data_IF_018009976288
#
_entry.id   IF_018009976288
#
_cell.length_a   1.000
_cell.length_b   1.000
_cell.length_c   1.000
_cell.angle_alpha   90.00
_cell.angle_beta   90.00
_cell.angle_gamma   90.00
#
_symmetry.space_group_name_H-M   'P 1'
#
loop_
_entity.id
_entity.type
_entity.pdbx_description
1 polymer ?
#
# COMPACT_ATOMS: atom_id res chain seq x y z
N UNK A 1 7.79 -74.06 -57.57
CA UNK A 1 8.11 -73.06 -56.58
C UNK A 1 6.55 -72.84 -55.81
N UNK A 2 6.67 -73.38 -54.96
CA UNK A 2 5.32 -73.63 -54.58
C UNK A 2 3.75 -72.50 -54.20
N UNK A 3 2.74 -72.60 -53.68
CA UNK A 3 2.01 -71.61 -53.19
C UNK A 3 2.62 -71.16 -51.74
N UNK A 4 3.31 -72.17 -51.07
CA UNK A 4 3.27 -72.36 -49.43
C UNK A 4 4.76 -70.93 -49.68
N UNK A 5 5.55 -70.70 -50.70
CA UNK A 5 6.82 -70.12 -50.31
C UNK A 5 6.25 -68.51 -50.76
N UNK A 6 5.32 -68.22 -51.18
CA UNK A 6 4.30 -67.09 -51.39
C UNK A 6 3.78 -66.55 -50.03
N UNK A 7 3.25 -67.25 -49.10
CA UNK A 7 2.31 -67.05 -48.52
C UNK A 7 3.63 -67.02 -47.05
N UNK A 8 4.75 -67.21 -47.16
CA UNK A 8 5.51 -67.01 -46.25
C UNK A 8 6.28 -65.34 -47.05
N UNK A 9 6.45 -65.08 -47.80
CA UNK A 9 6.82 -63.83 -48.20
C UNK A 9 6.30 -62.82 -48.40
N UNK A 10 4.80 -63.13 -48.39
CA UNK A 10 3.88 -62.19 -47.97
C UNK A 10 3.45 -61.68 -46.66
N UNK A 11 3.35 -63.30 -45.18
CA UNK A 11 3.47 -62.45 -44.17
C UNK A 11 4.59 -61.99 -43.23
N UNK A 12 5.60 -62.36 -44.22
CA UNK A 12 7.16 -62.03 -43.88
C UNK A 12 7.05 -60.13 -43.79
N UNK A 13 6.63 -59.68 -45.00
CA UNK A 13 6.48 -58.41 -45.20
C UNK A 13 5.61 -57.57 -44.31
N UNK A 14 4.41 -58.71 -44.35
CA UNK A 14 3.28 -57.99 -43.34
C UNK A 14 3.87 -57.66 -42.42
N UNK A 15 4.79 -58.09 -41.48
CA UNK A 15 5.69 -57.96 -40.17
C UNK A 15 6.59 -56.53 -39.97
N UNK A 16 7.12 -56.68 -41.33
CA UNK A 16 8.21 -55.45 -41.48
C UNK A 16 7.22 -54.20 -41.72
N UNK A 17 5.95 -53.98 -42.11
CA UNK A 17 5.27 -52.84 -42.53
C UNK A 17 4.27 -52.62 -41.01
N UNK A 18 3.73 -53.36 -40.04
CA UNK A 18 3.57 -53.44 -39.11
C UNK A 18 4.28 -52.60 -38.04
N UNK A 19 5.66 -53.76 -38.05
CA UNK A 19 6.87 -52.80 -37.31
C UNK A 19 7.10 -51.01 -37.26
N UNK A 20 7.22 -50.95 -38.95
CA UNK A 20 7.57 -49.62 -39.27
C UNK A 20 6.25 -48.86 -38.71
N UNK A 21 4.90 -49.57 -38.87
CA UNK A 21 3.82 -48.59 -38.54
C UNK A 21 3.54 -47.93 -36.73
N UNK A 22 4.14 -49.31 -36.09
CA UNK A 22 4.07 -48.81 -34.81
C UNK A 22 5.13 -47.92 -34.54
N UNK A 23 6.33 -48.32 -35.26
CA UNK A 23 7.31 -47.21 -35.07
C UNK A 23 7.11 -45.34 -35.27
N UNK A 24 6.54 -45.40 -36.61
CA UNK A 24 5.46 -44.08 -36.49
C UNK A 24 5.13 -43.79 -35.48
N UNK A 25 4.26 -44.83 -34.86
CA UNK A 25 2.98 -44.07 -34.19
C UNK A 25 4.28 -43.70 -32.78
N UNK A 26 5.45 -44.55 -32.59
CA UNK A 26 5.41 -44.33 -31.25
C UNK A 26 6.73 -42.70 -31.11
N UNK A 27 7.10 -42.53 -32.73
CA UNK A 27 7.64 -41.16 -33.00
C UNK A 27 6.53 -40.35 -33.02
N UNK A 28 5.71 -41.18 -33.27
CA UNK A 28 4.45 -39.83 -33.08
C UNK A 28 4.09 -39.13 -31.91
N UNK A 29 3.69 -40.12 -30.98
CA UNK A 29 3.69 -39.84 -29.42
C UNK A 29 4.67 -39.45 -28.68
N UNK A 30 5.87 -39.83 -28.89
CA UNK A 30 6.83 -39.28 -28.01
C UNK A 30 7.06 -37.63 -28.97
N UNK A 31 7.21 -36.96 -30.09
CA UNK A 31 6.99 -35.88 -30.46
C UNK A 31 5.84 -35.02 -29.60
N UNK A 32 4.65 -35.78 -29.39
CA UNK A 32 3.24 -34.83 -29.12
C UNK A 32 3.92 -34.87 -27.41
N UNK A 33 4.06 -36.12 -26.92
CA UNK A 33 4.22 -35.57 -25.30
C UNK A 33 5.75 -34.62 -25.28
N UNK A 34 6.42 -34.96 -26.29
CA UNK A 34 7.75 -33.69 -26.01
C UNK A 34 7.19 -32.36 -26.00
N UNK A 35 6.42 -31.90 -27.06
CA UNK A 35 5.98 -30.42 -27.12
C UNK A 35 4.81 -30.08 -26.21
N UNK A 36 3.61 -30.66 -25.65
CA UNK A 36 2.84 -30.36 -24.74
C UNK A 36 3.97 -30.17 -23.00
N UNK A 37 4.83 -30.78 -22.99
CA UNK A 37 6.33 -30.78 -21.74
C UNK A 37 6.76 -29.54 -21.73
N UNK A 38 7.71 -29.03 -23.17
CA UNK A 38 8.16 -28.00 -23.50
C UNK A 38 6.89 -26.70 -23.20
N UNK A 39 5.78 -26.90 -23.97
CA UNK A 39 4.44 -25.97 -24.04
C UNK A 39 3.96 -25.47 -22.67
N UNK A 40 3.95 -26.50 -21.77
CA UNK A 40 3.98 -26.26 -20.24
C UNK A 40 5.02 -25.34 -19.43
N UNK A 41 6.42 -25.62 -19.86
CA UNK A 41 7.38 -24.91 -18.86
C UNK A 41 7.59 -23.41 -19.57
N UNK A 42 7.37 -23.35 -20.94
CA UNK A 42 7.15 -22.41 -21.23
C UNK A 42 6.45 -21.25 -21.05
N UNK A 43 5.03 -21.71 -20.30
CA UNK A 43 4.00 -21.74 -19.98
C UNK A 43 3.91 -20.56 -18.84
N UNK A 44 4.98 -21.63 -17.95
CA UNK A 44 5.26 -21.42 -16.12
C UNK A 44 6.21 -20.26 -16.24
N UNK A 45 6.97 -20.42 -16.61
CA UNK A 45 8.10 -19.03 -17.21
C UNK A 45 7.26 -17.77 -17.66
N UNK A 46 6.83 -17.74 -18.41
CA UNK A 46 5.93 -16.63 -18.95
C UNK A 46 4.93 -16.39 -17.82
N UNK A 47 4.43 -17.26 -16.83
CA UNK A 47 3.52 -16.62 -15.61
C UNK A 47 4.57 -16.17 -14.94
N UNK A 48 5.85 -17.34 -14.75
CA UNK A 48 6.78 -16.08 -13.32
C UNK A 48 6.85 -14.79 -13.95
N UNK A 49 7.11 -14.80 -15.31
CA UNK A 49 7.57 -13.30 -15.37
C UNK A 49 6.40 -12.36 -15.44
N UNK A 50 5.22 -12.24 -16.41
CA UNK A 50 4.21 -11.43 -15.47
C UNK A 50 4.17 -11.09 -14.32
N UNK A 51 4.01 -11.81 -13.45
CA UNK A 51 3.79 -12.08 -12.07
C UNK A 51 4.92 -11.02 -11.15
N UNK A 52 6.27 -10.87 -11.51
CA UNK A 52 7.06 -9.91 -11.16
C UNK A 52 7.14 -8.59 -12.32
N UNK A 53 6.81 -8.65 -13.04
CA UNK A 53 6.46 -7.48 -13.68
C UNK A 53 4.93 -6.81 -12.98
N UNK A 54 4.02 -7.73 -12.77
CA UNK A 54 2.86 -7.43 -11.94
C UNK A 54 3.61 -7.06 -10.59
N UNK A 55 4.22 -7.55 -9.69
CA UNK A 55 4.62 -6.54 -8.63
C UNK A 55 5.48 -6.09 -8.52
N UNK A 56 6.23 -5.50 -9.32
CA UNK A 56 7.17 -4.36 -9.53
C UNK A 56 6.21 -3.04 -10.03
N UNK A 57 5.02 -3.02 -11.35
CA UNK A 57 4.34 -2.12 -11.33
C UNK A 57 3.41 -2.02 -10.42
N UNK A 58 3.11 -2.96 -9.24
CA UNK A 58 2.19 -2.37 -7.77
C UNK A 58 3.45 -2.06 -6.80
N UNK A 59 4.35 -1.53 -7.04
CA UNK A 59 5.52 -0.64 -6.34
C UNK A 59 5.40 0.43 -6.84
N UNK A 60 5.28 0.29 -8.07
CA UNK A 60 5.38 1.84 -8.40
C UNK A 60 3.94 2.34 -8.84
N UNK A 61 3.21 2.00 -8.80
CA UNK A 61 1.88 2.51 -8.50
C UNK A 61 1.97 3.15 -6.84
N UNK A 62 2.43 2.02 -6.42
CA UNK A 62 2.19 2.60 -4.79
C UNK A 62 2.74 3.87 -4.84
N UNK A 63 4.39 4.10 -5.21
CA UNK A 63 5.27 5.08 -4.62
C UNK A 63 5.05 6.36 -5.95
N UNK A 64 3.91 6.02 -6.81
CA UNK A 64 3.36 6.91 -7.29
C UNK A 64 2.28 8.06 -6.73
N UNK A 65 1.35 7.37 -6.57
CA UNK A 65 0.62 7.60 -5.58
C UNK A 65 0.93 8.09 -4.16
N UNK A 66 2.04 7.50 -3.70
CA UNK A 66 2.63 8.51 -2.37
C UNK A 66 3.30 9.57 -2.64
N UNK A 67 3.90 9.98 -3.72
CA UNK A 67 3.94 11.34 -3.92
C UNK A 67 3.03 12.14 -4.19
N UNK A 68 1.76 11.69 -4.85
CA UNK A 68 0.62 12.51 -5.76
C UNK A 68 0.21 12.91 -4.45
N UNK A 69 -0.48 11.80 -3.38
CA UNK A 69 -0.73 12.40 -1.90
C UNK A 69 -0.21 14.14 -1.14
N UNK A 70 1.39 13.63 -1.21
CA UNK A 70 2.35 14.19 -0.43
C UNK A 70 2.17 15.61 -1.20
N UNK A 71 2.02 15.69 -2.85
CA UNK A 71 1.87 16.91 -3.35
C UNK A 71 0.82 17.62 -2.95
N UNK A 72 -0.47 16.78 -2.81
CA UNK A 72 -1.34 16.96 -2.48
C UNK A 72 -1.78 17.54 -1.23
N UNK A 73 -0.91 17.36 -0.29
CA UNK A 73 -0.84 17.82 1.01
C UNK A 73 -0.13 18.96 1.24
N UNK A 74 0.97 19.31 0.32
CA UNK A 74 1.27 20.31 0.35
C UNK A 74 1.34 21.42 0.20
N UNK A 75 -0.10 21.27 -1.10
CA UNK A 75 -1.03 22.06 -1.78
C UNK A 75 -1.98 22.94 -0.88
N UNK A 76 -2.85 21.73 0.11
CA UNK A 76 -3.47 22.30 1.16
C UNK A 76 -2.53 22.51 2.23
N UNK A 77 -1.99 22.53 2.85
CA UNK A 77 -1.02 23.32 3.33
C UNK A 77 -0.12 24.89 2.94
N UNK A 78 0.02 24.65 1.38
CA UNK A 78 -0.12 26.21 1.10
C UNK A 78 -0.95 26.88 0.94
N UNK A 79 -2.24 26.30 0.13
CA UNK A 79 -3.63 26.84 0.84
C UNK A 79 -3.83 27.66 2.17
N UNK A 80 -3.70 27.19 3.00
CA UNK A 80 -4.00 26.92 4.26
C UNK A 80 -3.07 28.34 4.78
N UNK A 81 -1.72 28.35 4.73
CA UNK A 81 -1.03 29.37 5.39
C UNK A 81 -1.50 30.68 4.77
N UNK A 82 -1.21 31.50 6.32
CA UNK A 82 -2.09 32.96 5.95
C UNK A 82 -1.16 33.54 5.26
N UNK A 83 -0.47 33.94 4.58
CA UNK A 83 0.58 34.34 3.48
C UNK A 83 -0.38 34.28 2.45
N UNK A 84 -1.31 32.88 1.75
CA UNK A 84 -2.46 32.96 0.91
C UNK A 84 -3.69 33.33 0.91
N UNK A 85 -4.30 33.38 2.38
CA UNK A 85 -5.17 33.48 2.87
C UNK A 85 -5.56 34.90 2.89
N UNK A 86 -4.45 36.52 3.23
CA UNK A 86 -4.61 37.57 4.25
C UNK A 86 -3.54 37.93 3.67
N UNK A 87 -2.78 37.91 3.52
CA UNK A 87 -1.57 38.03 3.10
C UNK A 87 -0.47 38.66 4.59
N UNK A 88 -0.94 38.56 5.69
CA UNK A 88 -0.18 38.73 6.99
C UNK A 88 0.35 37.06 7.69
N UNK A 89 1.03 37.22 7.93
CA UNK A 89 1.75 36.14 8.95
C UNK A 89 2.23 36.92 10.14
N UNK A 90 1.65 35.74 11.27
CA UNK A 90 2.00 36.28 12.59
C UNK A 90 3.28 35.75 13.12
N UNK A 91 3.66 35.81 14.05
CA UNK A 91 4.97 34.62 14.80
C UNK A 91 4.48 32.95 14.86
N UNK A 92 3.21 32.93 15.34
CA UNK A 92 2.55 32.04 15.99
C UNK A 92 2.60 31.01 14.63
N UNK A 93 2.08 31.59 13.21
CA UNK A 93 2.08 30.93 12.12
C UNK A 93 3.19 30.16 11.77
N UNK A 94 4.67 31.46 12.24
CA UNK A 94 6.18 30.51 11.62
C UNK A 94 6.27 29.62 12.59
N UNK A 95 6.32 30.02 13.80
CA UNK A 95 6.74 28.34 14.97
C UNK A 95 5.85 27.38 14.65
N UNK A 96 4.95 27.43 14.48
CA UNK A 96 3.54 26.57 13.74
C UNK A 96 3.91 25.41 12.72
N UNK A 97 4.38 26.22 11.54
CA UNK A 97 5.00 25.50 10.89
C UNK A 97 6.20 25.38 10.79
N UNK A 98 7.18 25.65 11.16
CA UNK A 98 8.80 25.09 11.81
C UNK A 98 8.56 23.92 12.78
N UNK A 99 7.52 24.01 13.58
CA UNK A 99 7.55 22.91 14.94
C UNK A 99 6.74 21.64 13.75
N UNK A 100 5.82 21.97 12.90
CA UNK A 100 5.60 20.70 12.16
C UNK A 100 6.36 20.28 10.93
N UNK A 101 7.55 21.23 10.12
CA UNK A 101 8.68 20.79 9.64
C UNK A 101 9.94 19.90 10.85
N UNK A 102 10.13 20.20 11.86
CA UNK A 102 11.36 19.39 12.62
C UNK A 102 10.58 18.30 12.90
N UNK A 103 8.89 18.28 13.90
CA UNK A 103 8.66 16.79 13.64
C UNK A 103 8.44 15.94 12.61
N UNK A 104 8.92 16.49 11.19
CA UNK A 104 8.80 15.48 9.83
C UNK A 104 10.21 14.98 9.62
N UNK A 105 10.90 15.82 10.02
CA UNK A 105 12.82 15.92 9.74
C UNK A 105 12.92 15.20 10.75
N UNK A 106 12.92 15.01 11.80
CA UNK A 106 13.90 14.85 13.05
C UNK A 106 12.73 13.96 14.22
N UNK A 107 12.84 13.01 13.40
CA UNK A 107 11.36 11.76 14.63
C UNK A 107 11.95 11.38 15.65
N UNK A 108 13.29 11.08 15.82
CA UNK A 108 13.72 10.16 16.87
C UNK A 108 14.67 11.56 17.75
N UNK A 109 14.78 12.11 17.67
CA UNK A 109 15.24 13.35 18.54
C UNK A 109 14.97 14.39 19.69
N UNK A 110 14.00 14.73 18.95
CA UNK A 110 13.00 15.83 19.58
C UNK A 110 11.67 15.58 20.52
N UNK A 111 11.37 13.88 20.82
CA UNK A 111 10.02 13.86 21.23
C UNK A 111 10.55 13.03 22.90
N UNK A 112 11.68 12.90 23.41
CA UNK A 112 11.40 12.11 24.29
C UNK A 112 10.97 13.43 25.65
N UNK A 113 10.87 15.14 25.61
CA UNK A 113 10.78 15.51 26.08
C UNK A 113 9.62 16.71 25.39
N UNK A 114 8.62 16.44 24.81
CA UNK A 114 7.54 17.24 23.93
C UNK A 114 6.78 18.04 24.98
N UNK A 115 6.49 19.24 25.18
CA UNK A 115 5.69 20.03 26.43
C UNK A 115 4.23 19.97 25.94
N UNK A 116 3.52 20.19 27.11
CA UNK A 116 2.26 20.59 26.43
C UNK A 116 1.80 22.42 25.69
N UNK A 117 2.79 22.81 25.48
CA UNK A 117 2.82 24.26 24.92
C UNK A 117 2.77 23.72 23.36
N UNK A 118 4.14 23.03 23.30
CA UNK A 118 4.78 22.63 21.86
C UNK A 118 3.46 21.91 21.15
N UNK A 119 2.58 20.87 21.73
CA UNK A 119 1.69 20.33 21.06
C UNK A 119 0.39 21.36 21.10
N UNK A 120 0.16 22.64 21.62
CA UNK A 120 -0.59 23.68 21.06
C UNK A 120 -0.34 24.21 20.14
N UNK A 121 1.25 24.02 19.35
CA UNK A 121 1.66 24.82 18.11
C UNK A 121 1.48 23.91 16.97
N UNK A 122 1.18 22.94 17.12
CA UNK A 122 0.67 21.55 16.37
C UNK A 122 -1.03 21.92 16.08
N UNK A 123 -1.58 21.98 17.17
CA UNK A 123 -3.30 21.83 17.38
C UNK A 123 -3.32 23.15 16.20
N UNK A 124 -2.60 23.88 16.70
CA UNK A 124 -2.74 25.79 15.92
C UNK A 124 -2.29 25.55 14.55
N UNK A 125 -1.08 25.10 14.29
CA UNK A 125 -0.87 24.12 12.67
C UNK A 125 -2.10 23.43 11.85
N UNK A 126 -2.69 22.69 12.86
CA UNK A 126 -3.94 22.11 12.59
C UNK A 126 -5.15 22.86 12.07
N UNK A 127 -5.76 23.65 12.65
CA UNK A 127 -6.47 24.54 12.48
C UNK A 127 -6.38 25.38 11.41
N UNK A 128 -4.95 25.44 11.36
CA UNK A 128 -5.02 26.57 9.99
C UNK A 128 -5.03 26.72 8.68
N UNK A 129 -4.30 24.42 8.74
CA UNK A 129 -4.13 24.02 7.46
C UNK A 129 -5.58 23.21 6.92
N UNK A 130 -6.55 23.04 8.01
CA UNK A 130 -7.82 22.35 7.73
C UNK A 130 -8.87 22.59 8.26
N UNK A 131 -8.99 24.14 7.82
CA UNK A 131 -10.22 24.98 8.02
C UNK A 131 -10.70 24.63 9.75
N UNK A 132 -9.77 25.05 10.55
CA UNK A 132 -9.82 24.64 12.44
C UNK A 132 -10.61 23.45 12.85
N UNK A 133 -9.96 22.49 12.35
CA UNK A 133 -10.05 21.10 12.32
C UNK A 133 -10.12 20.41 13.99
N UNK A 134 -9.03 20.62 14.21
CA UNK A 134 -8.55 20.79 15.86
C UNK A 134 -10.15 21.06 16.87
N UNK A 135 -10.46 22.68 16.46
CA UNK A 135 -11.63 23.39 17.42
C UNK A 135 -12.87 22.59 17.05
N UNK A 136 -12.92 22.13 15.41
CA UNK A 136 -14.48 22.00 15.16
C UNK A 136 -14.30 19.95 15.93
N UNK A 137 -13.29 19.49 15.95
CA UNK A 137 -12.71 18.29 16.64
C UNK A 137 -13.18 18.38 17.91
N UNK A 138 -12.90 19.75 18.71
CA UNK A 138 -12.77 19.26 20.43
C UNK A 138 -14.25 19.90 20.82
N UNK A 139 -14.86 21.09 19.82
CA UNK A 139 -16.39 21.45 20.00
C UNK A 139 -17.42 19.66 19.70
N UNK A 140 -16.75 19.03 18.53
CA UNK A 140 -17.48 17.92 18.17
C UNK A 140 -17.71 16.71 19.42
N UNK A 141 -16.67 16.45 19.96
CA UNK A 141 -16.07 15.62 21.58
C UNK A 141 -15.10 16.07 22.02
N UNK A 142 -15.78 16.76 23.36
CA UNK A 142 -15.19 17.47 23.96
C UNK A 142 -14.86 16.28 25.20
N UNK A 143 -15.20 15.16 25.06
CA UNK A 143 -14.84 14.02 26.02
C UNK A 143 -13.41 13.35 25.15
N UNK A 144 -12.58 14.20 24.67
CA UNK A 144 -11.49 13.20 23.80
C UNK A 144 -10.73 14.22 24.70
N UNK A 145 -9.78 13.44 25.52
CA UNK A 145 -8.31 13.62 25.87
C UNK A 145 -7.32 14.31 25.13
N UNK A 146 -6.21 14.74 25.80
CA UNK A 146 -5.10 15.24 24.87
C UNK A 146 -4.67 14.72 24.46
N UNK A 147 -4.17 13.26 24.42
CA UNK A 147 -3.25 11.68 23.90
C UNK A 147 -4.01 11.97 22.94
N UNK A 148 -5.43 12.06 23.16
CA UNK A 148 -6.34 11.64 21.49
C UNK A 148 -6.48 12.66 20.43
N UNK A 149 -6.81 13.73 20.94
CA UNK A 149 -6.69 15.53 20.22
C UNK A 149 -5.19 15.18 19.25
N UNK A 150 -3.62 15.13 19.96
CA UNK A 150 -2.95 14.70 19.36
C UNK A 150 -2.89 13.88 18.44
N UNK A 151 -3.16 12.12 18.49
CA UNK A 151 -3.16 11.38 17.83
C UNK A 151 -4.33 11.98 16.79
N UNK A 152 -5.69 12.44 16.65
CA UNK A 152 -6.29 12.66 15.32
C UNK A 152 -5.54 14.07 14.75
N UNK A 153 -4.67 14.96 15.32
CA UNK A 153 -3.88 15.75 14.61
C UNK A 153 -3.13 15.02 13.76
N UNK A 154 -1.76 14.49 14.51
CA UNK A 154 -1.14 13.47 13.71
C UNK A 154 -1.36 13.19 12.44
N UNK A 155 -2.57 12.31 12.87
CA UNK A 155 -2.91 11.14 11.63
C UNK A 155 -3.80 12.57 10.66
N UNK A 156 -4.69 13.37 10.57
CA UNK A 156 -4.75 14.93 10.20
C UNK A 156 -3.74 15.20 9.10
N UNK A 157 -2.76 15.75 9.55
CA UNK A 157 -1.34 16.00 9.20
C UNK A 157 -1.00 14.79 8.25
N UNK A 158 -1.42 13.38 8.25
CA UNK A 158 -0.65 12.68 7.71
C UNK A 158 0.68 11.76 8.14
N UNK A 159 0.83 11.84 9.56
CA UNK A 159 1.82 11.45 9.95
C UNK A 159 2.04 9.81 9.80
N UNK A 160 3.11 8.94 9.82
CA UNK A 160 2.44 7.31 9.36
C UNK A 160 2.73 6.91 11.14
N UNK A 161 1.99 5.07 10.81
CA UNK A 161 2.12 4.69 12.38
C UNK A 161 3.49 4.77 12.75
N UNK A 162 4.51 4.17 12.00
CA UNK A 162 6.28 4.92 12.71
C UNK A 162 6.13 6.14 13.39
N UNK A 163 5.96 6.89 12.81
CA UNK A 163 6.40 8.74 13.00
C UNK A 163 5.42 8.64 14.23
N UNK A 164 4.35 8.27 14.04
CA UNK A 164 3.23 8.75 15.39
C UNK A 164 3.68 7.68 16.43
N UNK A 165 3.86 6.15 16.52
CA UNK A 165 4.98 5.53 17.29
C UNK A 165 6.28 6.47 18.29
N UNK A 166 7.06 7.01 17.36
CA UNK A 166 8.58 7.67 17.64
C UNK A 166 7.59 8.69 18.14
N UNK A 167 6.78 9.42 17.97
CA UNK A 167 6.43 10.71 18.11
C UNK A 167 5.42 10.75 19.53
N UNK A 168 4.96 9.60 19.93
CA UNK A 168 4.27 9.52 21.28
C UNK A 168 5.29 8.84 22.39
N UNK A 169 6.24 8.47 21.52
CA UNK A 169 6.81 7.41 22.41
C UNK A 169 7.15 6.20 23.07
N UNK A 170 5.69 5.55 22.33
CA UNK A 170 5.05 3.98 22.58
C UNK A 170 5.15 2.96 21.14
N UNK A 171 5.11 1.80 21.05
CA UNK A 171 5.41 1.03 20.22
C UNK A 171 4.11 0.97 18.87
N UNK A 172 4.74 0.79 18.52
CA UNK A 172 3.76 0.99 16.57
C UNK A 172 2.57 0.43 16.77
N UNK A 173 2.16 -0.91 17.74
CA UNK A 173 0.96 -1.47 17.75
C UNK A 173 0.21 -0.79 18.51
N UNK A 174 0.78 -0.32 19.62
CA UNK A 174 0.12 0.79 20.46
C UNK A 174 -0.95 1.78 20.10
N UNK A 175 -0.04 2.21 18.52
CA UNK A 175 -0.61 3.46 18.01
C UNK A 175 -2.31 3.03 17.29
N UNK A 176 -2.13 1.59 16.21
CA UNK A 176 -2.82 0.78 15.66
C UNK A 176 -4.25 0.74 17.43
N UNK A 177 -3.78 0.26 18.60
CA UNK A 177 -5.00 0.13 19.23
C UNK A 177 -5.50 1.70 19.77
N UNK A 178 -4.99 2.26 19.70
CA UNK A 178 -5.33 3.37 20.21
C UNK A 178 -6.44 4.44 18.87
N UNK A 179 -5.53 4.15 17.66
CA UNK A 179 -6.86 4.18 16.77
C UNK A 179 -7.95 3.32 16.56
N UNK A 180 -7.80 2.30 17.01
CA UNK A 180 -9.48 1.42 17.15
C UNK A 180 -10.18 2.14 18.15
N UNK A 181 -9.64 2.40 19.14
CA UNK A 181 -10.08 2.99 20.22
C UNK A 181 -10.86 4.37 20.24
N UNK A 182 -10.01 5.29 19.25
CA UNK A 182 -10.24 6.60 18.85
C UNK A 182 -12.10 6.54 17.67
N UNK A 183 -11.87 5.66 16.92
CA UNK A 183 -12.80 5.18 16.05
C UNK A 183 -14.40 4.73 16.56
N UNK A 184 -14.13 4.31 18.24
CA UNK A 184 -15.15 3.53 18.56
C UNK A 184 -15.26 4.91 19.22
N UNK A 185 -14.39 5.76 20.27
CA UNK A 185 -15.31 7.21 20.55
C UNK A 185 -15.56 8.12 19.81
N UNK A 186 -15.35 8.26 18.15
CA UNK A 186 -15.40 9.23 17.51
C UNK A 186 -17.14 8.35 16.97
N UNK A 187 -17.74 7.18 17.42
CA UNK A 187 -19.09 6.55 16.55
C UNK A 187 -18.79 6.09 15.29
N UNK A 188 -17.72 5.97 14.75
CA UNK A 188 -17.03 6.43 13.50
C UNK A 188 -17.66 4.79 12.48
N UNK A 189 -18.65 3.83 12.93
CA UNK A 189 -19.49 2.86 13.00
C UNK A 189 -19.24 2.57 11.23
N UNK A 190 -19.77 3.26 10.46
CA UNK A 190 -19.91 3.25 9.17
C UNK A 190 -18.65 2.58 8.44
N UNK A 191 -17.56 2.85 9.41
CA UNK A 191 -15.94 2.85 8.56
C UNK A 191 -15.46 1.46 8.53
N UNK A 192 -15.53 0.80 7.94
CA UNK A 192 -15.45 -1.47 8.35
C UNK A 192 -13.69 -0.60 8.97
N UNK A 193 -12.65 -0.67 7.93
CA UNK A 193 -11.51 -0.71 8.02
C UNK A 193 -10.35 0.80 8.61
N UNK A 194 -9.59 0.47 9.20
CA UNK A 194 -8.99 1.41 9.63
C UNK A 194 -8.36 2.50 8.40
N UNK A 195 -8.20 2.25 7.20
CA UNK A 195 -8.10 2.60 6.36
C UNK A 195 -8.77 4.12 6.57
N UNK A 196 -10.33 3.77 5.99
CA UNK A 196 -11.83 4.31 6.03
C UNK A 196 -11.49 5.48 6.90
N UNK A 197 -11.28 5.25 8.29
CA UNK A 197 -10.98 6.03 9.59
C UNK A 197 -10.01 6.96 9.09
N UNK A 198 -8.75 6.89 8.87
CA UNK A 198 -7.73 7.66 8.26
C UNK A 198 -8.63 8.38 7.34
N UNK A 199 -9.16 7.98 6.29
CA UNK A 199 -9.90 8.99 4.89
C UNK A 199 -10.71 9.66 6.00
N UNK A 200 -11.59 9.25 6.86
CA UNK A 200 -12.46 10.45 7.60
C UNK A 200 -12.04 11.00 7.79
N UNK A 201 -10.77 10.95 8.79
CA UNK A 201 -10.21 12.10 9.91
C UNK A 201 -9.61 13.11 8.54
N UNK A 202 -9.08 12.82 7.59
CA UNK A 202 -9.05 13.35 6.43
C UNK A 202 -9.56 14.41 5.89
N UNK A 203 -10.55 13.36 5.73
CA UNK A 203 -12.06 14.44 5.08
C UNK A 203 -12.83 15.57 6.05
N UNK A 204 -12.75 15.13 7.26
CA UNK A 204 -13.00 16.22 8.29
C UNK A 204 -12.56 17.82 8.87
#
# INVERSE_FOLDING_TARGET
MTFDDWNNVVTSNAYWINLVLVMIILVVFYRQYREIHIRKECELLARMEIEKIKKELVKEIKAKNDLEMDVKRFRLIFKGLPLVVNNVITESDIEAFHFYILLKKNTSTIILNCSVEEWKKLFYFSDMISDRFYSRLLYAYPQLGQRELCLCCLIRLRFSNREIATLLGIKEESVLRSRNRLKKLLNVNRYQTLSNFDEYIIKY
#
